data_IF_235398786411
#
_entry.id   IF_235398786411
#
_cell.length_a   1.000
_cell.length_b   1.000
_cell.length_c   1.000
_cell.angle_alpha   90.00
_cell.angle_beta   90.00
_cell.angle_gamma   90.00
#
_symmetry.space_group_name_H-M   'P 1'
#
loop_
_entity.id
_entity.type
_entity.pdbx_description
1 polymer ?
#
# COMPACT_ATOMS: atom_id res chain seq x y z
N UNK A 1 1.32 24.56 -44.97
CA UNK A 1 1.26 24.52 -43.22
C UNK A 1 0.12 23.54 -42.53
N UNK A 2 0.67 22.25 -42.68
CA UNK A 2 -0.20 21.43 -41.55
C UNK A 2 0.21 20.81 -40.09
N UNK A 3 -0.85 21.62 -39.25
CA UNK A 3 -0.53 21.33 -37.84
C UNK A 3 -1.46 20.29 -37.42
N UNK A 4 -0.43 18.99 -37.46
CA UNK A 4 -0.70 17.63 -36.53
C UNK A 4 -0.94 18.09 -35.05
N UNK A 5 -2.24 17.92 -34.92
CA UNK A 5 -2.54 18.03 -33.57
C UNK A 5 -2.31 16.80 -33.23
N UNK A 6 -1.14 16.28 -31.69
CA UNK A 6 -1.39 14.88 -31.26
C UNK A 6 -2.29 15.30 -30.11
N UNK A 7 -3.33 15.06 -29.69
CA UNK A 7 -4.20 14.17 -28.91
C UNK A 7 -3.32 13.99 -28.04
N UNK A 8 -3.14 14.24 -27.08
CA UNK A 8 -2.60 13.88 -25.65
C UNK A 8 -3.39 12.66 -24.87
N UNK A 9 -3.42 10.97 -25.65
CA UNK A 9 -4.32 10.11 -25.31
C UNK A 9 -3.28 10.30 -23.56
N UNK A 10 -4.27 10.75 -22.76
CA UNK A 10 -4.42 10.12 -21.17
C UNK A 10 -3.99 8.76 -21.06
N UNK A 11 -2.74 8.01 -20.67
CA UNK A 11 -2.10 6.70 -20.52
C UNK A 11 -3.55 6.56 -19.40
N UNK A 12 -4.46 5.74 -19.41
CA UNK A 12 -5.34 5.39 -18.31
C UNK A 12 -4.06 4.28 -17.57
N UNK A 13 -3.37 4.59 -16.72
CA UNK A 13 -2.57 3.55 -16.07
C UNK A 13 -3.93 2.29 -15.01
N UNK A 14 -3.52 1.10 -15.68
CA UNK A 14 -4.72 0.24 -14.65
C UNK A 14 -4.40 0.47 -13.59
N UNK A 15 -5.37 -0.32 -12.50
CA UNK A 15 -5.16 -0.21 -11.07
C UNK A 15 -4.28 -0.71 -10.37
N UNK A 16 -3.61 -2.29 -10.73
CA UNK A 16 -2.52 -3.01 -10.53
C UNK A 16 -0.95 -2.00 -10.69
N UNK A 17 -1.17 -1.08 -11.50
CA UNK A 17 -0.14 -0.57 -11.91
C UNK A 17 -0.20 0.74 -11.01
N UNK A 18 -1.16 1.07 -10.91
CA UNK A 18 -1.42 2.64 -9.45
C UNK A 18 -0.85 1.90 -8.43
N UNK A 19 -1.14 0.59 -8.01
CA UNK A 19 -1.00 0.33 -6.65
C UNK A 19 0.38 -0.50 -6.71
N UNK A 20 1.35 -0.99 -7.94
CA UNK A 20 2.20 -0.76 -7.79
C UNK A 20 2.92 0.55 -7.62
N UNK A 21 2.67 1.16 -7.93
CA UNK A 21 3.55 2.66 -7.87
C UNK A 21 3.21 3.35 -6.02
N UNK A 22 2.07 3.49 -5.42
CA UNK A 22 1.33 3.47 -4.57
C UNK A 22 2.48 2.27 -3.30
N UNK A 23 3.39 1.56 -3.66
CA UNK A 23 4.00 0.39 -2.67
C UNK A 23 5.22 0.88 -3.02
N UNK A 24 5.54 1.18 -4.40
CA UNK A 24 7.00 1.28 -4.24
C UNK A 24 7.18 2.95 -3.71
N UNK A 25 5.98 3.81 -3.51
CA UNK A 25 6.47 5.64 -2.98
C UNK A 25 6.23 5.03 -1.21
N UNK A 26 5.56 3.66 -0.74
CA UNK A 26 5.07 3.90 0.29
C UNK A 26 6.65 3.33 0.83
N UNK A 27 7.26 2.27 0.65
CA UNK A 27 8.51 1.53 0.48
C UNK A 27 9.42 2.69 0.36
N UNK A 28 9.26 3.81 0.03
CA UNK A 28 11.23 5.00 -0.11
C UNK A 28 10.55 5.89 1.12
N UNK A 29 9.15 5.98 1.97
CA UNK A 29 9.05 7.27 2.91
C UNK A 29 8.93 5.97 3.91
N UNK A 30 9.39 4.60 4.24
CA UNK A 30 9.38 3.97 5.69
C UNK A 30 10.96 3.29 5.83
N UNK A 31 10.77 3.40 7.36
CA UNK A 31 12.60 2.73 7.45
C UNK A 31 11.34 1.04 7.97
N UNK A 32 12.11 0.13 7.06
CA UNK A 32 11.97 -1.29 7.60
C UNK A 32 12.79 -2.12 7.07
N UNK A 33 12.74 -3.17 7.74
CA UNK A 33 14.07 -4.15 7.79
C UNK A 33 13.83 -5.14 6.19
N UNK A 34 12.31 -5.04 6.13
CA UNK A 34 11.91 -6.28 4.73
C UNK A 34 11.23 -5.53 4.55
N UNK A 35 10.77 -5.23 3.31
CA UNK A 35 9.66 -4.45 2.38
C UNK A 35 9.26 -5.74 1.32
N UNK A 36 8.09 -6.92 1.14
CA UNK A 36 7.87 -7.94 -0.05
C UNK A 36 6.59 -7.45 -0.74
N UNK A 37 6.35 -7.43 -1.78
CA UNK A 37 5.12 -7.46 -1.96
C UNK A 37 4.76 -8.96 -2.79
N UNK A 38 3.38 -9.33 -2.49
CA UNK A 38 2.52 -10.49 -3.01
C UNK A 38 1.86 -10.01 -4.13
N UNK A 39 1.77 -10.69 -5.62
CA UNK A 39 0.80 -10.02 -6.40
C UNK A 39 -0.15 -11.16 -6.35
N UNK A 40 -1.43 -11.06 -6.02
CA UNK A 40 -2.49 -11.97 -6.98
C UNK A 40 -2.97 -10.61 -8.43
N UNK A 41 -4.24 -12.17 -8.94
CA UNK A 41 -5.14 -11.44 -9.85
C UNK A 41 -5.79 -9.87 -9.68
N UNK A 42 -6.24 -9.99 -8.10
CA UNK A 42 -7.31 -8.41 -8.00
C UNK A 42 -6.81 -8.13 -6.40
N UNK A 43 -5.91 -8.46 -5.84
CA UNK A 43 -4.86 -8.24 -4.62
C UNK A 43 -3.58 -8.18 -4.42
N UNK A 44 -3.00 -7.51 -3.70
CA UNK A 44 -1.86 -7.07 -3.68
C UNK A 44 -1.23 -7.63 -2.12
N UNK A 45 -0.54 -8.56 -1.28
CA UNK A 45 -0.08 -8.20 -0.03
C UNK A 45 1.13 -7.93 0.40
N UNK A 46 1.27 -6.62 0.72
CA UNK A 46 3.12 -6.21 1.38
C UNK A 46 2.85 -6.71 2.22
N UNK A 47 3.89 -7.02 2.91
CA UNK A 47 4.23 -7.41 4.08
C UNK A 47 5.78 -6.32 4.39
N UNK A 48 5.44 -5.73 5.88
CA UNK A 48 6.67 -4.96 6.11
C UNK A 48 7.15 -5.54 7.11
N UNK A 49 8.44 -5.60 7.61
CA UNK A 49 8.89 -6.01 8.79
C UNK A 49 9.73 -4.51 9.14
N UNK A 50 9.09 -4.82 10.81
CA UNK A 50 9.71 -3.36 11.43
C UNK A 50 10.78 -3.54 12.26
N UNK A 51 11.07 -5.16 12.32
CA UNK A 51 12.20 -5.50 13.56
C UNK A 51 12.00 -6.91 14.43
N UNK A 52 12.56 -7.16 14.86
CA UNK A 52 12.56 -8.49 16.15
C UNK A 52 10.96 -9.34 15.57
N UNK A 53 11.07 -9.57 14.17
CA UNK A 53 9.62 -10.81 14.15
C UNK A 53 8.44 -9.75 14.21
N UNK A 54 8.29 -8.74 13.66
CA UNK A 54 7.10 -7.67 14.08
C UNK A 54 6.59 -7.36 12.65
N UNK A 55 5.84 -7.19 11.89
CA UNK A 55 5.14 -7.04 10.79
C UNK A 55 3.91 -5.77 10.93
N UNK A 56 4.20 -5.21 10.05
CA UNK A 56 2.75 -4.77 9.49
C UNK A 56 2.04 -4.89 8.08
N UNK A 57 0.73 -5.78 8.06
CA UNK A 57 0.50 -6.46 6.62
C UNK A 57 -0.50 -5.36 5.77
N UNK A 58 -0.22 -4.70 4.83
CA UNK A 58 -1.27 -4.46 3.96
C UNK A 58 -1.61 -5.05 2.88
N UNK A 59 -3.01 -5.42 2.99
CA UNK A 59 -3.88 -5.95 1.47
C UNK A 59 -4.06 -5.24 1.00
N UNK A 60 -4.04 -5.07 0.14
CA UNK A 60 -4.60 -3.93 -1.40
C UNK A 60 -5.95 -4.81 -2.19
N UNK A 61 -7.29 -4.77 -2.05
CA UNK A 61 -7.85 -5.52 -3.00
C UNK A 61 -8.45 -4.40 -4.30
N UNK A 62 -9.05 -5.31 -5.28
CA UNK A 62 -9.67 -4.02 -5.88
C UNK A 62 -10.28 -4.75 -7.36
N UNK A 63 -11.77 -4.39 -7.88
CA UNK A 63 -12.54 -4.90 -9.16
C UNK A 63 -12.18 -3.47 -9.76
N UNK A 64 -13.22 -3.81 -10.47
CA UNK A 64 -13.46 -2.74 -11.87
C UNK A 64 -13.79 -1.54 -11.40
N UNK A 65 -14.62 -1.43 -10.17
CA UNK A 65 -15.45 -0.13 -9.92
C UNK A 65 -14.96 -0.01 -8.21
N UNK A 66 -14.20 -0.63 -8.00
CA UNK A 66 -14.27 -0.85 -5.90
C UNK A 66 -13.03 -1.07 -5.40
N UNK A 67 -12.17 -0.89 -4.79
CA UNK A 67 -11.25 -1.04 -4.14
C UNK A 67 -11.11 -0.99 -2.33
N UNK A 68 -10.18 -1.91 -1.58
CA UNK A 68 -10.57 -2.12 0.02
C UNK A 68 -8.77 -2.27 0.23
N UNK A 69 -8.37 -1.52 1.54
CA UNK A 69 -7.08 -1.61 1.82
C UNK A 69 -7.57 -1.96 3.12
N UNK A 70 -7.07 -3.28 3.61
CA UNK A 70 -7.09 -3.68 5.09
C UNK A 70 -5.89 -3.54 5.64
N UNK A 71 -5.61 -3.73 6.77
CA UNK A 71 -4.30 -3.89 7.53
C UNK A 71 -4.26 -4.75 9.03
N UNK A 72 -3.12 -5.70 8.77
CA UNK A 72 -2.59 -6.00 9.92
C UNK A 72 -1.51 -5.99 10.78
N UNK A 73 -1.52 -5.62 12.07
CA UNK A 73 -0.15 -5.89 13.13
C UNK A 73 0.13 -6.50 13.98
N UNK A 74 1.17 -6.84 13.62
CA UNK A 74 1.67 -8.61 14.52
C UNK A 74 2.89 -8.89 14.28
N UNK A 75 3.15 -10.38 15.25
CA UNK A 75 4.30 -11.03 14.31
C UNK A 75 3.43 -12.35 13.54
N UNK A 76 4.58 -13.23 12.78
CA UNK A 76 4.03 -14.31 12.01
C UNK A 76 2.45 -14.64 12.20
N UNK A 77 1.92 -14.76 12.98
CA UNK A 77 0.92 -15.31 14.08
C UNK A 77 -0.40 -14.25 14.62
N UNK A 78 -0.11 -12.65 13.53
CA UNK A 78 -1.09 -11.75 14.18
C UNK A 78 -0.95 -11.45 15.60
N UNK A 79 0.13 -11.33 16.15
CA UNK A 79 0.04 -11.41 17.89
C UNK A 79 0.85 -10.28 18.01
N UNK A 80 0.44 -9.62 19.21
CA UNK A 80 1.73 -8.46 19.96
C UNK A 80 1.91 -8.80 20.81
N UNK A 81 3.57 -9.33 21.07
CA UNK A 81 3.83 -9.18 22.36
C UNK A 81 3.95 -8.16 23.07
N UNK A 82 4.49 -8.62 24.42
CA UNK A 82 5.55 -7.65 25.33
C UNK A 82 6.70 -7.02 24.70
N UNK A 83 7.51 -7.66 23.99
CA UNK A 83 9.06 -7.10 23.37
C UNK A 83 8.35 -6.56 21.99
N UNK A 84 7.00 -6.56 21.67
CA UNK A 84 6.85 -5.62 20.38
C UNK A 84 6.24 -4.16 20.63
N UNK A 85 5.91 -3.87 21.96
CA UNK A 85 5.42 -2.46 22.31
C UNK A 85 6.20 -1.41 21.95
N UNK A 86 7.36 -1.47 21.65
CA UNK A 86 8.12 -0.42 21.52
C UNK A 86 7.92 0.27 20.19
N UNK A 87 7.46 -1.29 18.94
CA UNK A 87 7.47 -1.07 17.52
C UNK A 87 6.29 -0.49 17.21
N UNK A 88 5.11 -0.29 18.29
CA UNK A 88 3.66 0.09 17.80
C UNK A 88 3.47 1.05 17.39
N UNK A 89 4.48 1.89 17.92
CA UNK A 89 4.38 3.63 17.41
C UNK A 89 5.13 3.69 16.36
N UNK A 90 6.05 2.92 15.65
CA UNK A 90 6.52 2.82 13.79
C UNK A 90 5.48 2.13 12.91
N UNK A 91 4.52 0.86 14.05
CA UNK A 91 3.60 0.41 13.26
C UNK A 91 2.44 1.12 12.94
N UNK A 92 2.05 2.00 13.42
CA UNK A 92 0.55 2.62 13.57
C UNK A 92 1.46 4.09 12.56
N UNK A 93 2.58 4.33 12.75
CA UNK A 93 2.88 6.03 11.92
C UNK A 93 2.75 5.25 10.32
N UNK A 94 3.30 3.85 10.44
CA UNK A 94 3.20 3.64 9.07
C UNK A 94 2.03 3.15 8.43
N UNK A 95 1.03 2.48 9.47
CA UNK A 95 -0.17 2.32 8.64
C UNK A 95 -0.72 3.93 8.74
N UNK A 96 -0.35 4.75 9.27
CA UNK A 96 -1.50 6.25 8.81
C UNK A 96 -0.85 6.86 7.96
N UNK A 97 0.63 6.85 7.34
CA UNK A 97 0.92 6.75 6.37
C UNK A 97 0.11 6.33 5.24
N UNK A 98 0.54 5.07 4.93
CA UNK A 98 0.07 3.98 4.25
C UNK A 98 -1.46 4.06 3.45
N UNK A 99 -2.46 4.32 4.60
CA UNK A 99 -3.85 5.16 4.90
C UNK A 99 -3.96 6.50 3.98
N UNK A 100 -3.45 7.03 4.82
CA UNK A 100 -3.45 8.30 3.87
C UNK A 100 -2.92 8.54 2.67
N UNK A 101 -1.65 7.85 1.37
CA UNK A 101 -1.34 8.00 0.67
C UNK A 101 -2.34 6.87 -0.33
N UNK A 102 -2.92 6.13 0.17
CA UNK A 102 -4.10 5.33 -0.43
C UNK A 102 -5.00 6.49 -1.12
N UNK A 103 -5.84 6.95 0.22
CA UNK A 103 -6.82 7.93 -0.03
C UNK A 103 -6.64 9.15 -0.79
N UNK A 104 -5.13 9.64 -0.93
CA UNK A 104 -5.20 10.39 -2.17
C UNK A 104 -4.80 9.89 -3.26
N UNK A 105 -4.42 8.69 -3.52
CA UNK A 105 -4.15 8.25 -4.64
C UNK A 105 -5.66 7.47 -5.36
N UNK A 106 -5.94 7.15 -4.93
CA UNK A 106 -6.97 6.39 -4.93
C UNK A 106 -8.91 6.66 -4.41
N UNK A 107 -9.73 6.85 -5.44
CA UNK A 107 -10.85 7.57 -5.51
C UNK A 107 -11.67 6.80 -4.65
N UNK A 108 -11.98 5.30 -4.89
CA UNK A 108 -12.40 4.28 -4.17
C UNK A 108 -12.30 4.29 -3.00
N UNK A 109 -11.53 4.86 -2.34
CA UNK A 109 -11.17 4.54 -1.22
C UNK A 109 -12.01 6.02 -0.62
N UNK A 110 -12.36 6.99 -0.94
CA UNK A 110 -12.46 8.40 -0.17
C UNK A 110 -14.18 8.22 0.45
N UNK A 111 -13.92 8.18 1.48
CA UNK A 111 -15.65 8.37 2.04
C UNK A 111 -16.13 9.04 1.16
N UNK A 112 -17.32 8.58 0.80
CA UNK A 112 -18.61 9.23 0.12
C UNK A 112 -19.43 10.43 0.98
#
# INVERSE_FOLDING_TARGET
MGKCKYKKRKLVIGMRQQVEQYFRELQGKIDAEAFTVEWRQHEALAQIQLGDDFYLFIIFSWSDNDCVVEYMIGDENAVIQARHLDKLDQAVATLKLAHRLATEKFSCLRPS
#
